data_IF_408287700989
#
_entry.id   IF_408287700989
#
_cell.length_a   1.000
_cell.length_b   1.000
_cell.length_c   1.000
_cell.angle_alpha   90.00
_cell.angle_beta   90.00
_cell.angle_gamma   90.00
#
_symmetry.space_group_name_H-M   'P 1'
#
loop_
_entity.id
_entity.type
_entity.pdbx_description
1 polymer ?
#
# COMPACT_ATOMS: atom_id res chain seq x y z
N UNK A 1 -2.10 -0.61 -11.66
CA UNK A 1 -2.52 0.73 -12.02
C UNK A 1 -4.09 0.95 -12.10
N UNK A 2 -4.72 2.14 -11.89
CA UNK A 2 -6.22 2.61 -11.79
C UNK A 2 -6.34 4.02 -12.40
N UNK A 3 -7.71 4.00 -12.97
CA UNK A 3 -8.16 5.16 -13.78
C UNK A 3 -8.97 6.11 -13.11
N UNK A 4 -8.60 7.32 -12.76
CA UNK A 4 -9.16 8.40 -12.03
C UNK A 4 -9.08 9.85 -12.64
N UNK A 5 -10.25 10.24 -12.77
CA UNK A 5 -10.59 11.50 -13.65
C UNK A 5 -10.08 11.47 -15.05
N UNK A 6 -10.42 9.73 -16.11
CA UNK A 6 -10.18 9.80 -17.29
C UNK A 6 -8.67 10.04 -17.54
N UNK A 7 -7.58 9.23 -16.17
CA UNK A 7 -6.18 9.58 -16.40
C UNK A 7 -5.83 8.50 -15.29
N UNK A 8 -4.73 7.13 -16.34
CA UNK A 8 -3.78 6.06 -15.64
C UNK A 8 -3.43 6.62 -14.58
N UNK A 9 -2.91 6.07 -13.52
CA UNK A 9 -2.29 6.23 -12.94
C UNK A 9 -1.25 4.59 -12.62
N UNK A 10 -0.27 4.72 -12.61
CA UNK A 10 0.64 4.00 -12.15
C UNK A 10 1.84 4.40 -10.89
N UNK A 11 1.08 3.45 -9.84
CA UNK A 11 2.37 3.96 -8.39
C UNK A 11 3.01 2.26 -8.24
N UNK A 12 4.04 2.80 -8.08
CA UNK A 12 5.63 1.91 -8.22
C UNK A 12 6.16 2.39 -7.22
N UNK A 13 7.07 1.26 -6.34
CA UNK A 13 8.61 1.17 -5.66
C UNK A 13 9.64 1.83 -6.86
N UNK A 14 10.61 2.10 -6.38
CA UNK A 14 11.62 2.80 -7.23
C UNK A 14 13.01 2.27 -6.39
N UNK A 15 13.53 1.28 -7.39
CA UNK A 15 14.95 1.33 -7.35
C UNK A 15 16.31 2.10 -8.21
N UNK A 16 17.11 1.97 -6.75
CA UNK A 16 18.37 2.40 -7.51
C UNK A 16 19.05 2.00 -8.19
N UNK A 17 19.64 2.71 -9.76
CA UNK A 17 20.72 2.32 -10.41
C UNK A 17 21.39 2.09 -9.92
N UNK A 18 22.15 0.65 -10.17
CA UNK A 18 23.13 -0.20 -9.51
C UNK A 18 23.21 -0.61 -7.88
N UNK A 19 21.79 -0.16 -7.11
CA UNK A 19 21.17 -1.03 -6.02
C UNK A 19 21.45 -2.10 -5.43
N UNK A 20 21.87 -2.18 -4.62
CA UNK A 20 22.38 -3.70 -3.74
C UNK A 20 21.00 -4.45 -3.54
N UNK A 21 20.06 -3.42 -3.31
CA UNK A 21 18.41 -4.47 -3.26
C UNK A 21 17.38 -3.29 -3.88
N UNK A 22 16.44 -3.99 -4.51
CA UNK A 22 15.08 -3.76 -5.23
C UNK A 22 14.69 -2.77 -4.06
N UNK A 23 13.96 -1.91 -4.74
CA UNK A 23 12.61 -1.19 -3.65
C UNK A 23 13.40 -0.02 -2.59
N UNK A 24 14.67 0.28 -2.80
CA UNK A 24 14.90 1.32 -1.69
C UNK A 24 15.26 2.58 -2.23
N UNK A 25 14.23 2.73 -3.01
CA UNK A 25 13.90 4.68 -3.47
C UNK A 25 12.42 4.41 -2.45
N UNK A 26 12.03 6.12 -3.11
CA UNK A 26 10.76 6.39 -2.55
C UNK A 26 9.65 5.95 -4.07
N UNK A 27 8.27 5.96 -3.08
CA UNK A 27 7.21 5.60 -3.96
C UNK A 27 7.15 7.04 -4.96
N UNK A 28 6.58 6.30 -6.17
CA UNK A 28 6.89 7.38 -7.54
C UNK A 28 5.19 7.36 -8.10
N UNK A 29 4.84 7.93 -8.68
CA UNK A 29 3.42 8.23 -9.61
C UNK A 29 3.91 8.63 -10.75
N UNK A 30 3.12 7.55 -12.05
CA UNK A 30 3.29 8.11 -13.64
C UNK A 30 1.61 8.14 -13.97
N UNK A 31 1.37 9.10 -14.74
CA UNK A 31 0.32 8.69 -15.28
C UNK A 31 0.31 9.30 -16.62
N UNK A 32 -1.22 8.18 -17.35
CA UNK A 32 -1.22 9.00 -18.92
C UNK A 32 -2.79 9.47 -18.96
N UNK A 33 -3.24 10.35 -19.91
CA UNK A 33 -4.97 9.99 -20.54
C UNK A 33 -4.99 8.75 -21.28
N UNK A 34 -6.53 8.48 -20.96
CA UNK A 34 -6.98 7.11 -21.30
C UNK A 34 -7.00 6.64 -22.60
N UNK A 35 -7.24 7.86 -23.13
CA UNK A 35 -7.56 8.14 -24.84
C UNK A 35 -6.04 7.87 -25.27
N UNK A 36 -4.39 8.32 -24.80
CA UNK A 36 -3.59 8.45 -25.41
C UNK A 36 -2.41 7.75 -24.36
N UNK A 37 -2.08 6.65 -24.46
CA UNK A 37 -1.24 5.96 -23.52
C UNK A 37 0.24 6.06 -23.90
N UNK A 38 0.31 6.62 -25.08
CA UNK A 38 1.94 7.31 -25.26
C UNK A 38 2.10 8.56 -24.57
N UNK A 39 1.22 9.21 -23.71
CA UNK A 39 1.26 10.71 -23.22
C UNK A 39 1.68 10.27 -21.82
N UNK A 40 2.97 9.71 -21.36
CA UNK A 40 3.11 9.54 -19.91
C UNK A 40 3.87 10.77 -19.30
N UNK A 41 2.94 11.17 -18.04
CA UNK A 41 3.73 11.87 -17.37
C UNK A 41 4.01 11.42 -16.14
N UNK A 42 5.53 11.58 -15.90
CA UNK A 42 6.24 11.77 -14.50
C UNK A 42 5.67 12.65 -13.02
N UNK A 43 4.64 12.41 -12.24
CA UNK A 43 4.44 12.92 -11.21
C UNK A 43 5.09 13.02 -10.45
N UNK A 44 6.26 12.26 -10.02
CA UNK A 44 7.21 13.25 -8.85
C UNK A 44 7.29 12.09 -7.80
N UNK A 45 7.68 12.23 -7.02
CA UNK A 45 7.33 11.22 -5.63
C UNK A 45 6.27 11.29 -5.07
N UNK A 46 5.54 10.67 -4.47
CA UNK A 46 4.68 10.76 -3.82
C UNK A 46 4.48 10.45 -2.66
N UNK A 47 5.64 9.55 -2.14
CA UNK A 47 5.51 9.11 -0.82
C UNK A 47 7.07 9.03 -0.17
N UNK A 48 7.94 9.73 0.34
CA UNK A 48 9.15 9.89 0.87
C UNK A 48 9.30 7.91 2.06
N UNK A 49 9.83 7.46 1.86
CA UNK A 49 10.16 6.18 2.54
C UNK A 49 10.28 6.36 4.12
N UNK A 50 11.17 7.16 4.46
CA UNK A 50 10.98 8.29 5.79
C UNK A 50 10.37 8.78 6.36
N UNK A 51 8.89 9.06 5.69
CA UNK A 51 7.63 9.37 6.18
C UNK A 51 6.88 8.25 7.45
N UNK A 52 6.82 7.12 6.77
CA UNK A 52 6.55 6.33 7.83
C UNK A 52 7.22 6.16 9.38
N UNK A 53 6.36 5.86 10.51
CA UNK A 53 7.02 6.36 11.74
C UNK A 53 8.13 4.68 12.28
N UNK A 54 7.57 3.73 11.66
CA UNK A 54 8.64 2.66 12.00
C UNK A 54 9.93 3.01 10.37
N UNK A 55 9.83 3.76 10.08
CA UNK A 55 11.12 3.77 8.91
C UNK A 55 12.03 5.40 8.66
N UNK A 56 11.92 5.81 10.29
CA UNK A 56 12.30 7.51 10.02
C UNK A 56 13.76 7.61 9.77
N UNK A 57 14.70 6.88 9.84
CA UNK A 57 15.61 6.84 9.46
C UNK A 57 16.31 6.18 8.18
N UNK A 58 15.00 5.93 7.16
CA UNK A 58 14.94 6.25 5.32
C UNK A 58 15.27 4.23 5.41
N UNK A 59 15.87 3.54 6.49
CA UNK A 59 16.36 2.11 5.47
C UNK A 59 15.97 1.16 5.41
N UNK A 60 14.75 1.10 6.01
CA UNK A 60 13.61 0.17 4.92
C UNK A 60 13.65 0.11 3.43
N UNK A 61 13.09 -0.79 2.94
CA UNK A 61 12.90 -0.71 1.74
C UNK A 61 11.21 -0.52 1.63
N UNK A 62 10.36 0.56 0.79
CA UNK A 62 8.96 0.20 0.31
C UNK A 62 8.67 -0.65 -0.63
N UNK A 63 7.76 -2.05 -0.14
CA UNK A 63 7.11 -2.96 -1.38
C UNK A 63 6.07 -2.70 -1.54
N UNK A 64 5.65 -2.95 -2.73
CA UNK A 64 4.20 -3.50 -3.64
C UNK A 64 3.10 -2.66 -3.05
N UNK A 65 3.05 -0.91 -3.44
CA UNK A 65 2.27 0.28 -3.16
C UNK A 65 0.94 -0.51 -4.02
N UNK A 66 0.02 -0.32 -3.25
CA UNK A 66 -1.72 -0.16 -4.22
C UNK A 66 -2.22 1.13 -3.48
N UNK A 67 -3.28 1.60 -4.76
CA UNK A 67 -4.27 2.79 -4.17
C UNK A 67 -5.80 3.12 -4.70
N UNK A 68 -6.66 2.88 -3.60
CA UNK A 68 -7.80 3.02 -4.14
C UNK A 68 -8.29 4.64 -3.54
N UNK A 69 -9.66 4.80 -3.30
CA UNK A 69 -10.67 5.40 -3.43
C UNK A 69 -11.50 5.51 -1.99
N UNK A 70 -11.19 5.93 -1.04
CA UNK A 70 -11.96 5.72 0.26
C UNK A 70 -13.32 6.16 0.11
N UNK A 71 -14.24 5.75 1.05
CA UNK A 71 -15.94 6.68 1.18
C UNK A 71 -16.06 8.29 1.04
N UNK A 72 -15.06 8.96 1.93
CA UNK A 72 -14.52 10.08 1.87
C UNK A 72 -14.27 10.64 0.88
N UNK A 73 -14.27 9.87 -0.50
CA UNK A 73 -13.03 10.79 -1.80
C UNK A 73 -11.65 10.45 -2.07
N UNK A 74 -10.86 10.40 -0.65
CA UNK A 74 -9.31 10.73 -0.59
C UNK A 74 -9.08 9.43 -0.58
N UNK A 75 -7.57 9.39 -1.46
CA UNK A 75 -6.65 8.20 -2.24
C UNK A 75 -6.11 7.83 -0.47
N UNK A 76 -6.07 6.14 -0.76
CA UNK A 76 -5.31 5.53 0.30
C UNK A 76 -4.54 4.83 -0.52
N UNK A 77 -3.29 4.54 0.24
CA UNK A 77 -2.24 4.24 -0.23
C UNK A 77 -1.32 3.16 0.30
N UNK A 78 -1.65 1.89 0.26
CA UNK A 78 -1.48 0.41 0.89
C UNK A 78 -0.12 -0.10 0.18
N UNK A 79 0.95 -0.23 1.62
CA UNK A 79 2.09 -0.49 1.41
C UNK A 79 2.75 -1.59 2.51
N UNK A 80 3.31 -2.00 2.08
CA UNK A 80 4.65 -3.16 3.70
C UNK A 80 6.56 -2.84 3.36
N UNK A 81 6.36 -2.58 4.39
CA UNK A 81 8.04 -1.85 4.80
C UNK A 81 8.63 -3.79 5.08
N UNK A 82 9.90 -3.66 5.04
CA UNK A 82 10.99 -4.67 4.86
C UNK A 82 10.98 -4.58 6.47
N UNK A 83 11.08 -6.34 6.97
CA UNK A 83 11.30 -6.52 8.20
C UNK A 83 10.31 -6.27 9.12
N UNK A 84 9.08 -5.87 8.31
CA UNK A 84 7.59 -5.88 9.00
C UNK A 84 6.72 -6.79 8.75
N UNK A 85 5.84 -6.73 9.60
CA UNK A 85 4.69 -7.91 9.17
C UNK A 85 3.04 -6.95 9.12
N UNK A 86 3.30 -5.79 9.06
CA UNK A 86 1.50 -5.10 9.10
C UNK A 86 2.06 -4.58 7.83
N UNK A 87 0.47 -4.18 7.44
CA UNK A 87 -0.08 -3.58 6.46
C UNK A 87 0.43 -1.64 7.18
N UNK A 88 0.85 -0.87 5.98
CA UNK A 88 1.08 0.90 6.39
C UNK A 88 0.30 1.51 5.55
N UNK A 89 -0.21 2.50 5.34
CA UNK A 89 -1.50 3.20 5.44
C UNK A 89 -0.89 4.77 5.05
N UNK A 90 -1.45 5.21 4.08
CA UNK A 90 -1.15 6.35 3.94
C UNK A 90 -2.04 7.24 2.89
N UNK A 91 -2.64 8.43 2.84
CA UNK A 91 -3.78 9.44 2.59
C UNK A 91 -3.31 10.47 2.17
N UNK A 92 -3.83 10.85 0.41
CA UNK A 92 -3.92 11.94 0.06
C UNK A 92 -5.42 12.77 -0.56
N UNK A 93 -5.66 13.54 -0.95
CA UNK A 93 -6.75 14.19 -1.40
C UNK A 93 -6.59 14.58 -2.82
N UNK A 94 -5.79 14.03 -3.46
CA UNK A 94 -5.10 13.73 -5.09
C UNK A 94 -4.86 12.39 -5.41
N UNK A 95 -4.91 11.70 -6.51
CA UNK A 95 -4.26 10.85 -7.07
C UNK A 95 -2.79 10.61 -6.85
N UNK A 96 -1.92 12.11 -7.68
CA UNK A 96 -0.68 11.85 -7.31
C UNK A 96 0.00 12.86 -6.51
N UNK A 97 -0.93 13.33 -5.78
CA UNK A 97 -0.51 14.20 -4.46
C UNK A 97 0.44 13.89 -3.50
N UNK A 98 1.35 14.63 -2.69
CA UNK A 98 1.80 14.11 -1.70
C UNK A 98 1.18 13.18 -0.43
N UNK A 99 1.27 12.07 -0.43
CA UNK A 99 0.70 10.92 0.77
C UNK A 99 1.72 11.63 2.28
N UNK A 100 0.66 11.60 3.25
CA UNK A 100 0.91 11.88 4.25
C UNK A 100 0.67 10.47 4.91
N UNK A 101 1.40 9.86 6.10
CA UNK A 101 1.32 8.59 6.55
C UNK A 101 -0.24 8.71 7.85
N UNK A 102 -0.85 7.64 7.57
CA UNK A 102 -2.33 7.19 8.02
C UNK A 102 -2.42 6.76 9.58
N UNK A 103 -2.05 5.45 8.84
CA UNK A 103 -2.08 4.60 10.23
C UNK A 103 -1.70 3.43 9.74
N UNK A 104 -1.59 2.21 10.70
CA UNK A 104 -1.26 0.75 10.27
C UNK A 104 -2.76 -0.05 10.30
N UNK A 105 -3.08 -1.28 9.09
CA UNK A 105 -4.56 -1.90 9.50
C UNK A 105 -4.57 -2.82 10.27
N UNK A 106 -5.19 -2.86 11.16
CA UNK A 106 -5.67 -3.23 12.55
C UNK A 106 -6.75 -3.67 13.01
N UNK A 107 -6.86 -4.18 13.68
CA UNK A 107 -7.99 -5.07 14.69
C UNK A 107 -9.35 -4.14 15.05
N UNK A 108 -10.41 -4.20 15.47
CA UNK A 108 -10.99 -3.36 16.46
C UNK A 108 -10.70 -2.91 17.81
N UNK A 109 -10.03 -3.66 17.99
CA UNK A 109 -9.49 -3.63 19.08
C UNK A 109 -7.94 -2.85 19.61
N UNK A 110 -7.23 -2.27 18.04
CA UNK A 110 -6.13 -1.59 17.69
C UNK A 110 -5.13 -2.31 17.83
N UNK A 111 -5.12 -4.20 18.08
CA UNK A 111 -3.79 -4.55 17.63
C UNK A 111 -3.70 -4.90 16.23
N UNK A 112 -2.68 -4.44 15.64
CA UNK A 112 -2.11 -4.84 14.55
C UNK A 112 -2.32 -5.81 13.73
N UNK A 113 -2.56 -6.13 12.41
CA UNK A 113 -2.81 -6.65 11.56
C UNK A 113 -1.59 -7.57 11.04
N UNK A 114 -1.72 -8.81 11.46
CA UNK A 114 0.13 -9.48 11.39
C UNK A 114 0.96 -9.60 12.98
N UNK A 115 0.32 -8.98 13.60
CA UNK A 115 1.07 -9.15 15.20
C UNK A 115 -0.12 -10.07 15.99
N UNK A 116 -1.37 -10.01 15.84
CA UNK A 116 -1.96 -11.06 17.07
C UNK A 116 -1.34 -12.23 17.36
N UNK A 117 -1.38 -12.85 17.78
CA UNK A 117 -1.34 -14.15 17.89
C UNK A 117 -1.72 -14.87 16.86
N UNK A 118 -1.26 -15.87 16.32
CA UNK A 118 -1.61 -16.79 15.43
C UNK A 118 -1.73 -16.25 13.55
N UNK A 119 -1.51 -14.68 14.24
CA UNK A 119 -1.74 -13.70 12.56
C UNK A 119 -0.66 -14.57 11.53
N UNK A 120 -0.56 -14.41 10.35
CA UNK A 120 0.35 -14.31 9.45
C UNK A 120 0.99 -12.97 9.21
N UNK A 121 2.19 -13.22 8.37
CA UNK A 121 2.84 -11.60 8.46
C UNK A 121 1.71 -11.29 7.63
N UNK A 122 2.29 -10.06 7.09
CA UNK A 122 1.00 -9.26 6.46
C UNK A 122 2.02 -8.73 4.73
N UNK A 123 1.64 -9.23 3.94
CA UNK A 123 2.64 -8.66 2.64
C UNK A 123 2.23 -8.48 1.67
N UNK A 124 2.31 -8.15 0.63
CA UNK A 124 2.42 -7.68 -1.32
C UNK A 124 0.73 -7.06 -0.91
N UNK A 125 0.17 -5.89 -0.17
CA UNK A 125 -0.73 -5.28 -0.09
C UNK A 125 -1.75 -4.80 -1.87
N UNK A 126 -2.90 -5.56 -1.54
CA UNK A 126 -3.82 -5.24 -2.82
C UNK A 126 -5.48 -4.58 -2.23
N UNK A 127 -5.46 -3.84 -2.71
CA UNK A 127 -7.00 -2.76 -2.65
C UNK A 127 -7.73 -2.80 -2.98
N UNK A 128 -8.91 -2.72 -3.45
CA UNK A 128 -10.13 -2.47 -3.96
C UNK A 128 -11.27 -2.42 -3.19
N UNK A 129 -11.79 -0.74 -3.79
CA UNK A 129 -13.27 -0.34 -3.39
C UNK A 129 -14.25 -0.85 -4.73
N UNK A 130 -15.44 -1.36 -4.14
CA UNK A 130 -16.66 -1.84 -5.15
C UNK A 130 -17.41 -1.38 -4.29
N UNK A 131 -18.26 -0.18 -4.26
CA UNK A 131 -19.51 0.99 -3.99
C UNK A 131 -19.22 0.95 -2.67
N UNK A 132 -19.75 0.63 -1.06
CA UNK A 132 -19.33 0.79 -0.04
C UNK A 132 -18.37 0.04 0.55
N UNK A 133 -17.92 -0.85 -0.12
CA UNK A 133 -16.91 -1.87 0.68
C UNK A 133 -15.53 -1.77 0.07
N UNK A 134 -14.72 -1.84 1.17
CA UNK A 134 -13.08 -2.05 0.44
C UNK A 134 -12.59 -3.32 0.88
N UNK A 135 -12.11 -4.27 0.16
CA UNK A 135 -11.40 -5.06 0.02
C UNK A 135 -9.87 -4.98 0.32
N UNK A 136 -9.24 -5.26 1.20
CA UNK A 136 -7.85 -5.92 1.76
C UNK A 136 -7.21 -7.05 1.37
N UNK A 137 -6.49 -7.26 0.09
CA UNK A 137 -5.87 -8.41 -0.03
C UNK A 137 -4.45 -8.37 0.39
N UNK A 138 -3.84 -9.57 1.39
CA UNK A 138 -2.41 -9.74 1.33
C UNK A 138 -2.15 -11.00 1.32
N UNK A 139 -0.93 -11.04 0.54
CA UNK A 139 0.24 -12.53 0.80
C UNK A 139 0.31 -12.18 1.77
N UNK A 140 1.05 -13.84 2.17
CA UNK A 140 2.18 -14.07 2.95
C UNK A 140 3.43 -14.81 2.38
N UNK A 141 4.59 -14.12 2.61
CA UNK A 141 6.20 -13.74 2.21
C UNK A 141 6.69 -14.98 3.37
N UNK A 142 6.67 -16.49 3.28
CA UNK A 142 6.85 -17.15 4.56
C UNK A 142 8.32 -17.52 4.49
N UNK A 143 9.41 -17.21 5.42
CA UNK A 143 10.45 -17.26 6.36
C UNK A 143 10.34 -18.98 6.56
N UNK A 144 11.76 -19.49 5.73
CA UNK A 144 11.67 -20.91 6.34
C UNK A 144 10.83 -22.00 5.51
N UNK A 145 10.72 -23.30 6.57
CA UNK A 145 9.94 -24.28 5.87
C UNK A 145 8.60 -23.96 5.88
N UNK A 146 7.88 -22.54 6.40
CA UNK A 146 6.45 -21.81 6.37
C UNK A 146 5.98 -21.43 4.79
N UNK A 147 5.68 -22.34 4.06
CA UNK A 147 5.66 -22.31 2.72
C UNK A 147 4.24 -21.00 2.31
N UNK A 148 3.89 -20.59 1.65
CA UNK A 148 2.88 -19.56 1.39
C UNK A 148 1.80 -20.56 1.59
N UNK A 149 1.08 -19.79 2.27
CA UNK A 149 0.05 -20.64 3.08
C UNK A 149 -1.10 -19.76 2.42
N UNK A 150 -1.14 -19.14 1.15
CA UNK A 150 -1.74 -18.79 0.19
C UNK A 150 -2.51 -17.15 0.65
N UNK A 151 -3.24 -16.56 -0.48
CA UNK A 151 -3.96 -15.10 -0.25
C UNK A 151 -4.59 -15.23 0.95
N UNK A 152 -4.71 -13.83 1.39
CA UNK A 152 -5.51 -13.51 2.16
C UNK A 152 -6.68 -12.41 2.05
N UNK A 153 -7.93 -12.25 2.71
CA UNK A 153 -8.58 -11.37 2.20
C UNK A 153 -9.55 -11.05 3.29
N UNK A 154 -10.14 -9.66 3.60
CA UNK A 154 -10.95 -8.54 4.78
C UNK A 154 -11.36 -7.81 4.21
N UNK A 155 -12.49 -7.40 4.81
CA UNK A 155 -12.89 -6.05 4.37
C UNK A 155 -12.78 -5.18 5.73
N UNK A 156 -12.52 -3.90 5.15
CA UNK A 156 -12.06 -2.61 5.96
C UNK A 156 -13.33 -2.03 6.53
N UNK A 157 -13.51 -1.34 7.49
CA UNK A 157 -14.57 -0.33 7.78
C UNK A 157 -14.18 0.74 7.20
N UNK A 158 -15.24 1.63 7.29
CA UNK A 158 -15.33 3.13 6.40
C UNK A 158 -13.71 4.11 6.82
N UNK A 159 -13.09 3.88 7.86
CA UNK A 159 -11.75 4.31 7.98
C UNK A 159 -10.85 3.98 7.35
N UNK A 160 -11.23 2.61 6.60
CA UNK A 160 -9.25 2.27 5.98
C UNK A 160 -8.91 1.72 6.28
N UNK A 161 -8.66 1.50 7.55
CA UNK A 161 -7.18 1.15 8.66
C UNK A 161 -8.30 0.00 9.46
N UNK A 162 -9.37 -0.02 9.75
CA UNK A 162 -9.96 -1.23 10.62
C UNK A 162 -10.31 -2.28 9.95
N UNK A 163 -9.52 -3.37 10.30
CA UNK A 163 -10.80 -4.65 9.69
C UNK A 163 -11.87 -5.12 10.30
N UNK A 164 -12.80 -5.56 9.25
CA UNK A 164 -14.81 -6.13 9.99
C UNK A 164 -14.26 -7.37 10.70
N UNK A 165 -13.29 -8.37 10.32
CA UNK A 165 -13.01 -10.06 10.55
C UNK A 165 -11.64 -10.15 9.87
N UNK A 166 -11.40 -11.04 10.97
CA UNK A 166 -9.80 -11.65 10.76
C UNK A 166 -9.75 -12.09 9.26
N UNK A 167 -8.51 -12.10 8.29
CA UNK A 167 -8.83 -12.38 6.96
C UNK A 167 -8.19 -13.91 6.83
#
# INVERSE_FOLDING_TARGET
PYVFNGRVYVYGSHDFYNGYVFCMGDYVCWSAPVEDLSDWRYEGVIYPRNEDPLNKDGKMCLYAPDVTVGPDGRYYLYYVLDHVSVVSVAVCDEPAGRYEFYGYVHYPDGTLLGEKEGDQPQFDPGVLTEGEITYLYTGFCGIGDKSRSGAMATILEKDMITIKEAP
#
